data_IF_922604985422
#
_entry.id   IF_922604985422
#
_cell.length_a   1.000
_cell.length_b   1.000
_cell.length_c   1.000
_cell.angle_alpha   90.00
_cell.angle_beta   90.00
_cell.angle_gamma   90.00
#
_symmetry.space_group_name_H-M   'P 1'
#
loop_
_entity.id
_entity.type
_entity.pdbx_description
1 polymer ?
#
# COMPACT_ATOMS: atom_id res chain seq x y z
N UNK A 1 -6.64 -1.78 6.28
CA UNK A 1 -5.75 -0.93 6.70
C UNK A 1 -5.54 -1.10 7.93
N UNK A 2 -4.42 -0.36 8.54
CA UNK A 2 -3.81 -0.76 9.72
C UNK A 2 -4.13 -0.51 11.26
N UNK A 3 -4.62 -0.72 11.87
CA UNK A 3 -5.17 -0.17 13.22
C UNK A 3 -4.29 1.61 13.15
N UNK A 4 -2.84 1.57 12.88
CA UNK A 4 -2.25 2.59 12.91
C UNK A 4 -2.53 3.62 11.82
N UNK A 5 -3.55 3.71 10.89
CA UNK A 5 -4.06 4.49 10.80
C UNK A 5 -5.24 5.40 10.87
N UNK A 6 -5.36 5.09 12.76
CA UNK A 6 -6.27 5.46 13.56
C UNK A 6 -5.88 6.86 14.17
N UNK A 7 -4.19 7.10 14.25
CA UNK A 7 -3.58 7.99 14.42
C UNK A 7 -3.35 9.30 13.98
N UNK A 8 -3.71 9.13 12.58
CA UNK A 8 -3.48 10.55 11.72
C UNK A 8 -4.95 10.89 11.48
N UNK A 9 -6.07 10.04 11.25
CA UNK A 9 -7.81 10.46 11.72
C UNK A 9 -8.01 10.99 12.84
N UNK A 10 -7.58 10.61 14.31
CA UNK A 10 -7.73 11.48 15.14
C UNK A 10 -6.96 12.95 15.67
N UNK A 11 -6.01 13.08 14.59
CA UNK A 11 -5.22 14.22 14.95
C UNK A 11 -5.59 15.44 13.99
N UNK A 12 -6.46 14.67 13.18
CA UNK A 12 -7.31 15.56 12.38
C UNK A 12 -8.01 16.09 12.49
N UNK A 13 -9.31 14.93 13.16
CA UNK A 13 -10.48 15.15 13.69
C UNK A 13 -10.03 16.25 15.09
N UNK A 14 -9.15 16.27 15.62
CA UNK A 14 -8.49 16.96 16.77
C UNK A 14 -7.96 18.20 16.16
N UNK A 15 -7.65 18.58 15.01
CA UNK A 15 -7.02 19.84 14.34
C UNK A 15 -8.08 20.09 13.92
N UNK A 16 -9.20 19.56 13.39
CA UNK A 16 -10.26 20.29 12.52
C UNK A 16 -11.02 21.30 13.39
N UNK A 17 -11.74 20.59 14.87
CA UNK A 17 -12.27 20.60 15.69
C UNK A 17 -12.09 21.76 16.43
N UNK A 18 -11.11 22.23 16.46
CA UNK A 18 -9.95 22.96 17.42
C UNK A 18 -9.88 24.32 16.42
N UNK A 19 -10.03 24.36 14.77
CA UNK A 19 -9.89 25.26 13.96
C UNK A 19 -11.42 25.96 13.64
N UNK A 20 -12.46 25.02 13.59
CA UNK A 20 -13.60 25.18 13.91
C UNK A 20 -14.25 26.32 14.89
N UNK A 21 -14.07 25.51 16.22
CA UNK A 21 -14.16 26.21 17.45
C UNK A 21 -13.61 27.41 17.31
N UNK A 22 -12.64 27.83 16.89
CA UNK A 22 -11.15 29.04 16.84
C UNK A 22 -12.19 30.11 15.87
N UNK A 23 -12.62 29.40 14.79
CA UNK A 23 -13.43 30.49 13.87
C UNK A 23 -14.79 30.68 14.42
N UNK A 24 -15.32 29.64 15.08
CA UNK A 24 -16.80 30.37 15.34
C UNK A 24 -16.72 30.96 16.89
N UNK A 25 -15.91 31.56 18.29
CA UNK A 25 -15.22 32.27 18.64
C UNK A 25 -14.70 33.39 18.26
N UNK A 26 -14.27 33.40 17.25
CA UNK A 26 -13.42 34.86 15.71
C UNK A 26 -14.57 35.40 15.98
N UNK A 27 -15.96 35.42 15.90
CA UNK A 27 -17.08 36.06 14.95
C UNK A 27 -17.97 36.89 16.36
N UNK A 28 -17.70 35.94 17.64
CA UNK A 28 -18.06 37.17 18.50
C UNK A 28 -16.82 38.37 19.49
N UNK A 29 -17.09 39.20 19.38
CA UNK A 29 -16.33 40.12 19.55
C UNK A 29 -15.50 39.90 21.17
N UNK A 30 -14.90 38.73 21.29
CA UNK A 30 -14.13 38.66 22.44
C UNK A 30 -12.32 38.82 21.95
N UNK A 31 -12.07 39.93 22.29
CA UNK A 31 -10.42 40.52 22.21
C UNK A 31 -10.07 39.54 23.44
N UNK A 32 -9.52 38.41 23.01
CA UNK A 32 -8.93 37.12 23.75
C UNK A 32 -7.74 36.38 22.79
N UNK A 33 -6.91 36.54 23.12
CA UNK A 33 -5.62 35.78 22.44
C UNK A 33 -6.23 34.24 22.31
N UNK A 34 -6.89 33.51 22.67
CA UNK A 34 -7.28 32.72 23.10
C UNK A 34 -7.43 31.81 21.45
N UNK A 35 -8.53 32.52 20.93
CA UNK A 35 -8.39 32.20 19.17
C UNK A 35 -7.16 32.26 18.43
N UNK A 36 -6.31 32.93 18.50
CA UNK A 36 -5.28 32.63 17.83
C UNK A 36 -4.27 31.60 18.14
N UNK A 37 -3.97 31.22 19.69
CA UNK A 37 -3.52 30.32 19.83
C UNK A 37 -4.12 28.68 19.64
N UNK A 38 -5.62 28.71 19.59
CA UNK A 38 -6.43 27.69 19.22
C UNK A 38 -5.70 27.33 17.87
N UNK A 39 -6.13 28.35 16.65
CA UNK A 39 -5.78 28.30 15.20
C UNK A 39 -4.04 27.78 15.18
N UNK A 40 -3.57 28.24 15.51
CA UNK A 40 -2.27 28.09 15.71
C UNK A 40 -1.99 26.45 15.61
N UNK A 41 -2.50 25.77 16.85
CA UNK A 41 -2.50 24.27 17.58
C UNK A 41 -3.23 23.69 16.10
N UNK A 42 -4.39 23.91 16.03
CA UNK A 42 -5.19 22.95 14.88
C UNK A 42 -4.29 22.99 13.72
N UNK A 43 -3.75 24.40 13.00
CA UNK A 43 -2.78 24.23 11.63
C UNK A 43 -1.63 23.38 12.10
N UNK A 44 -1.09 23.23 13.11
CA UNK A 44 0.02 22.29 13.95
C UNK A 44 -0.10 20.76 13.40
N UNK A 45 -1.55 20.36 14.17
CA UNK A 45 -2.15 19.29 14.33
C UNK A 45 -2.39 18.65 12.57
N UNK A 46 -2.88 19.82 11.96
CA UNK A 46 -3.45 19.07 10.36
C UNK A 46 -2.07 18.79 10.21
N UNK A 47 -0.84 19.63 9.97
CA UNK A 47 0.32 19.41 9.42
C UNK A 47 0.71 17.96 9.65
N UNK A 48 0.89 18.06 11.27
CA UNK A 48 0.73 16.53 11.92
C UNK A 48 0.67 15.20 11.37
N UNK A 49 -0.70 15.63 11.00
CA UNK A 49 -1.44 14.79 9.91
C UNK A 49 -1.08 13.86 9.56
N UNK A 50 -0.46 15.02 8.18
CA UNK A 50 0.37 14.94 7.26
C UNK A 50 1.44 13.76 7.32
N UNK A 51 2.26 13.89 8.21
CA UNK A 51 3.80 13.46 8.24
C UNK A 51 2.84 12.30 8.89
N UNK A 52 2.21 11.75 9.90
CA UNK A 52 1.45 10.99 10.21
C UNK A 52 0.88 9.91 9.08
N UNK A 53 0.44 10.36 8.08
CA UNK A 53 0.19 9.32 6.98
C UNK A 53 1.10 8.97 6.10
N UNK A 54 2.48 9.59 5.66
CA UNK A 54 3.58 9.22 5.37
C UNK A 54 4.16 8.00 6.20
N UNK A 55 4.10 8.12 7.65
CA UNK A 55 4.54 6.96 8.66
C UNK A 55 3.57 5.64 7.98
N UNK A 56 2.42 5.58 8.19
CA UNK A 56 1.05 4.59 8.05
C UNK A 56 1.77 3.76 6.43
N UNK A 57 1.95 4.88 5.67
CA UNK A 57 2.11 4.06 4.23
C UNK A 57 3.80 3.37 4.42
N UNK A 58 4.48 4.17 5.38
CA UNK A 58 5.56 3.21 5.19
C UNK A 58 5.67 1.56 5.78
N UNK A 59 4.84 1.64 7.18
CA UNK A 59 4.45 0.78 8.14
C UNK A 59 3.45 -0.40 7.06
N UNK A 60 2.86 0.32 6.51
CA UNK A 60 1.85 -0.63 5.41
C UNK A 60 2.73 -1.04 4.48
N UNK A 61 3.89 -0.52 3.80
CA UNK A 61 4.93 -1.82 3.05
C UNK A 61 5.69 -2.80 3.72
N UNK A 62 6.39 -2.39 4.85
CA UNK A 62 7.10 -3.07 6.43
C UNK A 62 6.31 -4.17 6.11
N UNK A 63 4.77 -4.29 6.65
CA UNK A 63 4.05 -5.68 6.75
C UNK A 63 3.92 -6.53 5.92
N UNK A 64 4.06 -5.89 4.65
CA UNK A 64 4.03 -6.81 2.98
C UNK A 64 5.29 -7.44 3.05
N UNK A 65 6.61 -6.83 2.89
CA UNK A 65 7.56 -7.58 2.86
C UNK A 65 8.22 -8.26 4.56
N UNK A 66 7.77 -8.23 5.87
CA UNK A 66 7.64 -8.99 6.62
C UNK A 66 6.38 -10.48 5.91
N UNK A 67 5.70 -10.60 5.53
CA UNK A 67 4.47 -11.33 4.98
C UNK A 67 5.28 -12.09 3.95
N UNK A 68 5.86 -11.77 3.44
CA UNK A 68 6.45 -11.87 2.06
C UNK A 68 7.54 -12.98 2.44
N UNK A 69 8.83 -12.37 3.21
CA UNK A 69 9.34 -13.03 3.99
C UNK A 69 9.30 -14.30 4.93
N UNK A 70 8.32 -14.20 5.68
CA UNK A 70 7.85 -15.33 5.94
C UNK A 70 7.36 -16.36 5.34
N UNK A 71 6.53 -16.14 4.24
CA UNK A 71 5.82 -17.06 3.51
C UNK A 71 7.13 -17.86 2.80
N UNK A 72 8.44 -16.83 2.39
CA UNK A 72 9.64 -17.85 1.99
C UNK A 72 10.07 -18.61 2.53
N UNK A 73 10.22 -18.06 4.12
CA UNK A 73 10.53 -19.11 5.41
C UNK A 73 10.16 -19.90 5.84
N UNK A 74 8.87 -20.14 5.59
CA UNK A 74 8.10 -21.56 6.21
C UNK A 74 7.78 -22.04 4.65
N UNK A 75 7.04 -21.91 3.55
CA UNK A 75 7.12 -22.97 3.05
C UNK A 75 8.25 -22.74 1.58
N UNK A 76 8.37 -24.35 1.57
CA UNK A 76 9.35 -24.87 0.46
C UNK A 76 8.74 -24.64 -1.00
N UNK A 77 10.13 -23.20 -1.36
CA UNK A 77 9.78 -22.85 -3.24
C UNK A 77 8.68 -22.04 -2.62
N UNK A 78 9.15 -21.23 -1.65
CA UNK A 78 7.92 -20.20 -1.23
C UNK A 78 7.86 -18.79 -2.00
N UNK A 79 9.14 -18.38 -2.35
CA UNK A 79 9.78 -17.50 -3.24
C UNK A 79 8.97 -17.76 -5.12
N UNK A 80 9.39 -18.46 -5.08
CA UNK A 80 8.88 -19.19 -6.61
C UNK A 80 7.20 -19.04 -6.65
N UNK A 81 6.60 -19.72 -5.93
CA UNK A 81 4.73 -20.11 -5.74
C UNK A 81 4.46 -18.67 -5.59
N UNK A 82 4.95 -17.62 -4.49
CA UNK A 82 4.34 -16.35 -4.20
C UNK A 82 4.34 -15.50 -5.60
N UNK A 83 5.65 -16.12 -6.24
CA UNK A 83 5.74 -14.75 -7.39
C UNK A 83 5.18 -15.04 -8.34
N UNK A 84 4.34 -16.50 -8.77
CA UNK A 84 3.95 -16.68 -9.65
C UNK A 84 2.20 -16.40 -9.42
N UNK A 85 1.73 -17.22 -8.07
CA UNK A 85 0.78 -16.31 -7.41
C UNK A 85 0.17 -15.08 -7.69
N UNK A 86 1.24 -14.11 -7.14
CA UNK A 86 1.27 -12.57 -7.49
C UNK A 86 1.23 -12.25 -8.91
N UNK A 87 1.81 -12.52 -9.77
CA UNK A 87 1.63 -12.37 -11.40
C UNK A 87 0.26 -13.06 -11.54
N UNK A 88 -0.56 -14.00 -11.17
CA UNK A 88 -1.77 -14.51 -11.93
C UNK A 88 -2.73 -13.86 -10.94
N UNK A 89 -2.77 -12.89 -10.14
CA UNK A 89 -3.56 -12.04 -9.84
C UNK A 89 -3.75 -10.70 -10.05
N UNK A 90 -2.08 -10.51 -10.64
CA UNK A 90 -2.18 -8.56 -11.47
C UNK A 90 -2.69 -8.87 -12.89
N UNK A 91 -1.94 -10.40 -13.06
CA UNK A 91 -3.16 -10.50 -14.87
C UNK A 91 -4.76 -10.56 -14.82
N UNK A 92 -5.51 -11.21 -13.64
CA UNK A 92 -7.07 -11.73 -13.42
C UNK A 92 -7.32 -10.10 -13.12
N UNK A 93 -6.37 -9.17 -12.27
CA UNK A 93 -7.24 -8.00 -12.22
C UNK A 93 -6.84 -6.67 -13.13
N UNK A 94 -6.05 -6.96 -14.04
CA UNK A 94 -5.56 -6.35 -15.44
C UNK A 94 -7.28 -6.62 -16.11
N UNK A 95 -7.21 -7.85 -16.25
CA UNK A 95 -8.57 -8.36 -16.78
C UNK A 95 -10.01 -8.26 -16.48
N UNK A 96 -10.35 -7.92 -15.29
CA UNK A 96 -11.29 -7.89 -14.41
C UNK A 96 -11.66 -6.01 -15.03
N UNK A 97 -10.35 -5.64 -14.75
CA UNK A 97 -10.31 -4.08 -15.05
C UNK A 97 -10.77 -3.40 -16.73
N UNK A 98 -10.21 -4.82 -17.58
CA UNK A 98 -10.64 -4.50 -19.07
C UNK A 98 -12.10 -4.69 -19.66
N UNK A 99 -12.79 -5.47 -18.49
CA UNK A 99 -14.30 -6.07 -18.53
C UNK A 99 -14.98 -4.90 -18.16
N UNK A 100 -14.32 -3.46 -17.53
CA UNK A 100 -15.31 -2.54 -17.44
C UNK A 100 -15.60 -2.35 -15.32
N UNK A 101 -15.37 -3.36 -15.21
CA UNK A 101 -15.09 -3.60 -14.01
C UNK A 101 -14.08 -2.34 -12.93
N UNK A 102 -14.82 -1.58 -12.15
CA UNK A 102 -13.94 -0.66 -11.47
C UNK A 102 -13.89 -1.32 -10.15
N UNK A 103 -12.27 -1.64 -10.15
CA UNK A 103 -11.78 -2.85 -9.16
C UNK A 103 -11.54 -1.58 -7.60
N UNK A 104 -11.49 -0.20 -8.33
CA UNK A 104 -11.20 0.67 -7.00
C UNK A 104 -12.45 0.77 -6.47
N UNK A 105 -13.22 0.78 -6.70
CA UNK A 105 -14.46 0.12 -5.40
C UNK A 105 -14.84 -0.27 -4.87
N UNK A 106 -13.75 -1.51 -4.77
CA UNK A 106 -13.53 -2.82 -4.24
C UNK A 106 -12.46 -2.04 -2.97
N UNK A 107 -11.89 -1.02 -3.02
CA UNK A 107 -10.23 -0.38 -2.65
C UNK A 107 -10.75 -0.92 -1.29
N UNK A 108 -11.69 -1.15 -0.92
CA UNK A 108 -12.22 -1.15 1.06
C UNK A 108 -12.05 -2.52 1.06
N UNK A 109 -11.56 -3.46 0.38
CA UNK A 109 -11.52 -4.76 0.37
C UNK A 109 -9.46 -4.69 -0.14
N UNK A 110 -9.38 -4.22 -0.26
CA UNK A 110 -7.54 -4.07 -0.45
C UNK A 110 -7.09 -4.83 1.17
N UNK A 111 -7.17 -4.99 1.71
CA UNK A 111 -6.85 -5.43 3.19
C UNK A 111 -6.84 -7.01 2.81
N UNK A 112 -8.11 -7.58 2.53
CA UNK A 112 -7.95 -8.88 1.67
C UNK A 112 -7.37 -9.50 0.19
N UNK A 113 -7.17 -8.53 -0.54
CA UNK A 113 -6.12 -8.31 -1.79
C UNK A 113 -4.89 -9.04 -1.61
N UNK A 114 -3.87 -9.83 -1.82
CA UNK A 114 -2.23 -9.53 -1.39
C UNK A 114 -1.90 -8.70 -2.97
N UNK A 115 -2.32 -8.11 -3.35
CA UNK A 115 -1.90 -6.99 -4.42
C UNK A 115 -2.59 -6.35 -4.74
N UNK A 116 -1.99 -5.22 -4.66
CA UNK A 116 -2.48 -3.81 -5.16
C UNK A 116 -3.33 -3.46 -6.69
N UNK A 117 -4.62 -3.99 -6.93
CA UNK A 117 -5.34 -3.68 -8.54
C UNK A 117 -4.96 -2.79 -9.28
N UNK A 118 -4.29 -1.81 -8.72
CA UNK A 118 -4.12 -0.96 -9.36
C UNK A 118 -2.89 -0.76 -10.04
N UNK A 119 -2.15 -1.69 -9.91
CA UNK A 119 -0.58 -2.06 -10.92
C UNK A 119 -1.34 -2.63 -12.31
N UNK A 120 -1.13 -2.09 -13.45
CA UNK A 120 -1.21 -2.02 -14.37
C UNK A 120 -0.36 -2.90 -15.30
N UNK A 121 -0.62 -3.79 -15.34
CA UNK A 121 0.26 -4.85 -16.61
C UNK A 121 -0.83 -5.00 -17.29
N UNK A 122 -1.06 -4.50 -18.58
CA UNK A 122 -1.36 -4.51 -20.11
C UNK A 122 -0.69 -6.05 -20.26
N UNK A 123 -1.54 -7.29 -19.80
CA UNK A 123 -1.14 -8.68 -20.64
C UNK A 123 -2.25 -8.87 -20.98
N UNK A 124 -2.53 -9.23 -22.58
CA UNK A 124 -3.82 -9.95 -23.22
C UNK A 124 -4.29 -11.13 -22.48
N UNK A 125 -5.72 -11.17 -22.18
CA UNK A 125 -6.34 -12.13 -21.65
C UNK A 125 -5.61 -13.66 -22.01
N UNK A 126 -4.94 -14.62 -21.37
CA UNK A 126 -4.88 -15.73 -21.54
C UNK A 126 -5.68 -16.55 -20.82
N UNK A 127 -6.17 -17.89 -21.94
CA UNK A 127 -7.47 -18.36 -20.93
C UNK A 127 -6.07 -20.02 -20.43
N UNK A 128 -5.14 -20.39 -20.94
CA UNK A 128 -4.25 -20.73 -20.17
C UNK A 128 -2.88 -20.64 -19.60
N UNK A 129 -3.05 -20.37 -18.50
CA UNK A 129 -1.85 -19.53 -17.56
C UNK A 129 -0.94 -20.75 -17.37
N UNK A 130 0.16 -21.55 -18.32
CA UNK A 130 1.21 -22.35 -17.68
C UNK A 130 2.48 -22.02 -16.88
N UNK A 131 3.05 -22.43 -15.93
CA UNK A 131 3.63 -22.12 -15.29
C UNK A 131 5.07 -21.53 -15.66
N UNK A 132 5.29 -21.69 -16.96
CA UNK A 132 6.61 -21.32 -17.87
C UNK A 132 6.00 -19.67 -18.32
N UNK A 133 4.81 -19.59 -18.60
CA UNK A 133 4.21 -18.50 -19.07
C UNK A 133 4.35 -17.44 -17.73
N UNK A 134 3.23 -17.90 -16.74
CA UNK A 134 3.60 -16.76 -15.61
C UNK A 134 5.04 -16.87 -14.91
N UNK A 135 6.16 -17.27 -14.82
CA UNK A 135 7.46 -17.42 -14.93
C UNK A 135 7.95 -15.82 -16.29
N UNK A 136 7.41 -16.02 -17.43
CA UNK A 136 8.25 -15.42 -18.33
C UNK A 136 7.52 -14.22 -18.15
N UNK A 137 6.53 -13.79 -17.74
CA UNK A 137 5.52 -12.39 -16.93
C UNK A 137 6.16 -12.28 -16.09
N UNK A 138 6.63 -12.44 -14.44
CA UNK A 138 7.35 -12.21 -13.63
C UNK A 138 8.54 -11.61 -14.04
N UNK A 139 9.17 -12.11 -14.94
CA UNK A 139 10.45 -11.71 -15.24
C UNK A 139 10.14 -10.08 -15.68
N UNK A 140 9.49 -10.26 -17.09
CA UNK A 140 9.01 -8.81 -17.86
C UNK A 140 8.83 -7.77 -16.34
N UNK A 141 7.70 -7.88 -15.60
CA UNK A 141 7.58 -6.96 -14.68
C UNK A 141 8.65 -6.55 -13.79
N UNK A 142 9.95 -7.58 -12.96
CA UNK A 142 10.66 -7.23 -12.27
C UNK A 142 12.02 -6.95 -13.25
N UNK A 143 11.45 -6.84 -14.91
CA UNK A 143 12.58 -5.87 -15.16
C UNK A 143 12.39 -4.26 -15.64
N UNK A 144 11.04 -4.07 -14.74
CA UNK A 144 10.73 -2.56 -15.14
C UNK A 144 10.67 -1.55 -13.86
N UNK A 145 11.34 -0.63 -14.27
CA UNK A 145 11.78 0.56 -13.53
C UNK A 145 10.86 0.97 -12.08
N UNK A 146 10.90 0.81 -11.05
CA UNK A 146 9.44 0.78 -10.17
C UNK A 146 9.60 2.03 -10.32
N UNK A 147 8.31 3.13 -10.12
CA UNK A 147 7.85 4.16 -10.49
C UNK A 147 6.76 4.26 -9.51
N UNK A 148 6.38 5.68 -8.91
CA UNK A 148 5.43 6.06 -8.01
C UNK A 148 5.59 5.51 -6.56
N UNK A 149 6.49 5.14 -5.80
CA UNK A 149 6.37 4.02 -4.40
C UNK A 149 5.97 5.39 -3.58
N UNK A 150 6.32 6.21 -3.34
CA UNK A 150 6.52 7.82 -2.34
C UNK A 150 5.23 7.90 -1.76
N UNK A 151 3.97 7.36 -2.44
CA UNK A 151 2.73 7.71 -2.68
C UNK A 151 1.56 6.73 -2.49
N UNK A 152 2.23 5.13 -3.00
CA UNK A 152 1.62 3.96 -2.61
C UNK A 152 1.60 3.63 -1.48
N UNK A 153 0.57 2.81 -1.06
CA UNK A 153 0.22 1.78 0.03
C UNK A 153 1.08 0.66 0.27
N UNK A 154 1.22 0.20 -1.03
CA UNK A 154 2.09 -1.15 -1.67
C UNK A 154 3.29 -0.96 -2.35
N UNK A 155 4.65 -1.91 -1.79
CA UNK A 155 5.68 -1.98 -2.71
C UNK A 155 5.47 -2.43 -4.07
N UNK A 156 6.41 -1.19 -4.85
CA UNK A 156 5.76 -2.37 -6.32
C UNK A 156 6.26 -3.52 -6.90
N UNK A 157 4.93 -4.64 -7.11
CA UNK A 157 5.60 -5.75 -7.68
C UNK A 157 7.32 -6.14 -8.18
N UNK A 158 7.60 -5.41 -9.22
CA UNK A 158 9.37 -5.73 -9.77
C UNK A 158 9.95 -5.41 -8.50
N UNK A 159 9.73 -4.95 -7.32
CA UNK A 159 11.19 -4.69 -6.23
C UNK A 159 10.64 -5.82 -5.00
N UNK A 160 9.31 -6.57 -4.57
CA UNK A 160 8.96 -7.59 -4.25
C UNK A 160 9.29 -8.96 -4.95
N UNK A 161 8.88 -8.88 -6.25
CA UNK A 161 9.90 -10.25 -7.10
C UNK A 161 10.95 -10.04 -6.76
N UNK A 162 11.95 -8.86 -7.02
CA UNK A 162 13.46 -8.98 -6.85
C UNK A 162 14.32 -10.06 -5.28
N UNK A 163 12.99 -9.34 -4.17
CA UNK A 163 13.34 -9.16 -2.43
C UNK A 163 13.07 -10.89 -2.44
N UNK A 164 12.03 -11.55 -2.76
CA UNK A 164 11.53 -12.78 -2.89
C UNK A 164 12.78 -13.82 -3.78
N UNK A 165 13.49 -13.49 -4.99
CA UNK A 165 14.75 -14.55 -5.49
C UNK A 165 15.27 -13.90 -5.01
N UNK A 166 16.12 -13.24 -4.53
CA UNK A 166 17.39 -12.96 -3.02
C UNK A 166 16.75 -13.61 -1.99
N UNK A 167 15.58 -13.82 -1.39
CA UNK A 167 15.17 -14.32 0.29
C UNK A 167 15.53 -16.10 -0.49
N UNK A 168 15.16 -16.46 -1.56
CA UNK A 168 14.88 -17.65 -1.61
C UNK A 168 16.31 -18.19 -1.94
N UNK A 169 17.16 -17.68 -3.22
CA UNK A 169 18.52 -17.98 -2.94
C UNK A 169 19.70 -17.91 -1.52
N UNK A 170 18.84 -16.89 -0.45
CA UNK A 170 19.74 -17.33 0.48
C UNK A 170 19.28 -18.67 1.31
N UNK A 171 18.00 -18.85 1.56
CA UNK A 171 17.23 -19.87 2.06
C UNK A 171 16.90 -21.08 1.63
N UNK A 172 17.73 -21.30 0.56
CA UNK A 172 17.77 -22.72 -0.52
C UNK A 172 18.80 -23.80 0.42
N UNK A 173 19.98 -23.08 1.07
CA UNK A 173 20.61 -24.02 2.05
C UNK A 173 20.17 -24.40 2.78
N UNK A 174 19.10 -24.15 3.40
CA UNK A 174 18.51 -24.32 4.54
C UNK A 174 17.54 -25.70 4.77
N UNK A 175 16.85 -26.12 3.52
CA UNK A 175 15.68 -26.95 2.69
C UNK A 175 16.53 -27.93 2.16
N UNK A 176 17.96 -28.32 2.62
CA UNK A 176 18.58 -29.62 2.04
C UNK A 176 18.67 -30.60 3.38
#
# INVERSE_FOLDING_TARGET
MMIISLIPALLYWLGYTMLRMSAFYSLGEQRSNVPVIAMAVGIALIALTFVFNLIVLYFSRLREYYADAHAVAVVEGGGTKLKRALTRILIDCGYLRRLGVDISRYSHLKALFISDPEIELDIGFIRHLTPEYLDMIAEKIKSLPPRGEILSSHPHPAKRFRVLEELESLLKPRFR
#
